data_IF_933850010290
#
_entry.id   IF_933850010290
#
_cell.length_a   1.000
_cell.length_b   1.000
_cell.length_c   1.000
_cell.angle_alpha   90.00
_cell.angle_beta   90.00
_cell.angle_gamma   90.00
#
_symmetry.space_group_name_H-M   'P 1'
#
loop_
_entity.id
_entity.type
_entity.pdbx_description
1 polymer ?
#
# COMPACT_ATOMS: atom_id res chain seq x y z
N UNK A 1 38.00 -13.48 50.73
CA UNK A 1 37.10 -12.81 50.42
C UNK A 1 36.61 -12.65 48.71
N UNK A 2 35.56 -13.41 48.45
CA UNK A 2 34.84 -13.93 47.23
C UNK A 2 33.71 -12.83 46.86
N UNK A 3 34.43 -11.54 45.36
CA UNK A 3 33.71 -10.82 45.15
C UNK A 3 32.62 -11.44 43.97
N UNK A 4 31.35 -11.85 44.69
CA UNK A 4 30.19 -12.25 43.41
C UNK A 4 29.93 -11.27 42.83
N UNK A 5 30.12 -10.99 41.39
CA UNK A 5 29.53 -9.84 40.58
C UNK A 5 28.16 -10.80 39.91
N UNK A 6 27.24 -9.68 40.61
CA UNK A 6 25.98 -10.02 40.37
C UNK A 6 25.66 -9.36 38.57
N UNK A 7 25.31 -10.00 37.67
CA UNK A 7 25.16 -9.60 36.37
C UNK A 7 23.51 -9.60 36.34
N UNK A 8 23.67 -8.19 36.29
CA UNK A 8 22.02 -7.68 36.25
C UNK A 8 21.49 -7.99 34.61
N UNK A 9 21.16 -8.89 34.21
CA UNK A 9 20.24 -9.13 33.54
C UNK A 9 19.46 -7.86 33.14
N UNK A 10 19.71 -6.73 32.58
CA UNK A 10 18.49 -6.00 31.97
C UNK A 10 17.94 -6.34 30.88
N UNK A 11 16.67 -7.09 31.47
CA UNK A 11 15.10 -7.04 30.51
C UNK A 11 14.75 -5.87 30.20
N UNK A 12 15.15 -5.55 29.10
CA UNK A 12 14.51 -4.49 28.83
C UNK A 12 13.01 -5.04 28.19
N UNK A 13 11.76 -5.54 28.60
CA UNK A 13 10.86 -5.51 28.14
C UNK A 13 10.24 -4.50 27.25
N UNK A 14 11.43 -4.33 26.07
CA UNK A 14 10.34 -3.57 24.36
C UNK A 14 9.25 -3.76 24.48
N UNK A 15 8.01 -2.53 24.82
CA UNK A 15 7.08 -2.97 24.41
C UNK A 15 6.73 -2.85 23.40
N UNK A 16 6.41 -4.07 22.69
CA UNK A 16 5.97 -3.88 20.96
C UNK A 16 4.74 -2.86 21.00
N UNK A 17 5.36 -2.15 19.70
CA UNK A 17 3.88 -1.09 19.44
C UNK A 17 3.23 -1.85 18.43
N UNK A 18 1.88 -1.57 18.22
CA UNK A 18 0.86 -1.87 17.51
C UNK A 18 0.92 -1.41 16.39
N UNK A 19 1.09 -0.98 15.22
CA UNK A 19 1.06 0.27 14.72
C UNK A 19 -0.41 0.03 13.83
N UNK A 20 -1.06 0.91 14.22
CA UNK A 20 -2.69 0.69 13.64
C UNK A 20 -2.27 1.90 12.56
N UNK A 21 -2.65 1.44 11.51
CA UNK A 21 -2.71 2.82 10.13
C UNK A 21 -4.16 3.11 9.92
N UNK A 22 -5.15 2.77 10.40
CA UNK A 22 -6.24 3.60 10.70
C UNK A 22 -6.03 4.55 11.89
N UNK A 23 -5.79 4.35 12.38
CA UNK A 23 -5.19 6.13 12.86
C UNK A 23 -4.52 7.12 12.47
N UNK A 24 -3.29 6.47 11.74
CA UNK A 24 -2.45 7.19 10.85
C UNK A 24 -3.48 7.55 9.48
N UNK A 25 -4.08 6.71 8.52
CA UNK A 25 -5.22 6.77 7.88
C UNK A 25 -6.18 8.20 7.92
N UNK A 26 -6.78 8.29 9.32
CA UNK A 26 -7.74 9.21 9.70
C UNK A 26 -6.94 10.71 9.74
N UNK A 27 -5.72 10.74 10.45
CA UNK A 27 -5.19 12.38 10.72
C UNK A 27 -4.99 12.33 9.34
N UNK A 28 -3.84 11.71 8.45
CA UNK A 28 -4.12 12.44 7.22
C UNK A 28 -4.87 12.99 6.15
N UNK A 29 -6.36 11.72 6.26
CA UNK A 29 -7.74 11.75 5.81
C UNK A 29 -7.96 13.48 6.17
N UNK A 30 -7.89 13.20 7.74
CA UNK A 30 -8.89 15.15 8.21
C UNK A 30 -7.87 16.29 8.00
N UNK A 31 -6.39 16.08 7.45
CA UNK A 31 -5.48 17.21 7.18
C UNK A 31 -6.06 17.32 5.18
N UNK A 32 -5.80 16.24 4.83
CA UNK A 32 -6.25 16.57 3.28
C UNK A 32 -8.14 16.72 2.82
N UNK A 33 -8.42 16.34 3.76
CA UNK A 33 -9.98 17.22 3.70
C UNK A 33 -10.07 18.87 4.23
N UNK A 34 -9.20 19.28 4.57
CA UNK A 34 -9.09 20.43 4.94
C UNK A 34 -8.40 21.52 3.77
N UNK A 35 -7.67 20.43 2.85
CA UNK A 35 -6.84 20.75 1.63
C UNK A 35 -7.83 21.53 0.68
N UNK A 36 -8.11 20.19 0.24
CA UNK A 36 -9.06 20.11 -1.05
C UNK A 36 -10.79 21.33 -0.57
N UNK A 37 -11.12 21.32 0.34
CA UNK A 37 -12.06 22.52 0.62
C UNK A 37 -12.11 23.52 0.62
N UNK A 38 -10.57 23.81 0.26
CA UNK A 38 -9.87 25.45 -0.55
C UNK A 38 -10.05 25.62 -2.10
N UNK A 39 -10.13 24.22 -2.44
CA UNK A 39 -9.95 24.05 -3.98
C UNK A 39 -10.72 24.64 -4.67
N UNK A 40 -12.24 24.28 -4.53
CA UNK A 40 -13.15 25.17 -5.05
C UNK A 40 -12.80 27.15 -5.08
N UNK A 41 -12.42 27.62 -4.32
CA UNK A 41 -11.98 29.05 -4.16
C UNK A 41 -10.75 28.78 -5.70
N UNK A 42 -10.16 27.99 -5.27
CA UNK A 42 -8.28 28.01 -5.55
C UNK A 42 -8.48 27.97 -7.27
N UNK A 43 -9.44 26.58 -7.56
CA UNK A 43 -9.19 26.40 -9.07
C UNK A 43 -10.52 25.92 -9.36
N UNK A 44 -12.04 26.35 -8.94
CA UNK A 44 -12.89 26.50 -9.17
C UNK A 44 -13.72 25.00 -9.29
N UNK A 45 -13.37 24.16 -8.83
CA UNK A 45 -13.73 22.99 -8.81
C UNK A 45 -13.04 21.84 -8.09
N UNK A 46 -13.17 20.49 -7.57
CA UNK A 46 -12.63 19.49 -6.44
C UNK A 46 -11.68 18.75 -7.52
N UNK A 47 -11.12 18.00 -7.03
CA UNK A 47 -10.67 16.85 -7.66
C UNK A 47 -12.01 15.75 -7.76
N UNK A 48 -11.38 14.82 -8.96
CA UNK A 48 -12.82 13.50 -8.98
C UNK A 48 -12.16 12.36 -9.66
N UNK A 49 -12.35 11.34 -8.95
CA UNK A 49 -11.51 10.15 -9.20
C UNK A 49 -13.14 9.53 -10.12
N UNK A 50 -12.76 8.52 -10.67
CA UNK A 50 -13.21 7.44 -11.65
C UNK A 50 -12.69 6.44 -11.28
N UNK A 51 -13.74 5.38 -10.72
CA UNK A 51 -13.57 3.79 -10.34
C UNK A 51 -14.23 3.01 -11.19
N UNK A 52 -13.39 1.93 -12.09
CA UNK A 52 -14.49 1.36 -12.79
C UNK A 52 -14.39 -0.34 -12.32
N UNK A 53 -15.46 -0.96 -12.28
CA UNK A 53 -15.61 -2.23 -11.63
C UNK A 53 -16.21 -3.02 -12.40
N UNK A 54 -15.39 -3.84 -12.45
CA UNK A 54 -16.60 -4.66 -13.63
C UNK A 54 -16.51 -6.24 -12.93
N UNK A 55 -17.96 -7.14 -13.45
CA UNK A 55 -18.46 -8.27 -12.41
C UNK A 55 -18.92 -7.11 -11.03
N UNK A 56 -19.09 -8.63 -10.36
CA UNK A 56 -20.18 -8.62 -9.33
C UNK A 56 -19.48 -9.17 -7.89
N UNK A 57 -18.13 -9.10 -7.81
CA UNK A 57 -16.85 -9.94 -6.73
C UNK A 57 -17.31 -8.85 -5.35
N UNK A 58 -18.17 -9.76 -4.26
CA UNK A 58 -18.42 -8.76 -3.07
C UNK A 58 -17.17 -8.24 -2.44
N UNK A 59 -16.09 -8.94 -2.77
CA UNK A 59 -14.84 -8.14 -1.86
C UNK A 59 -14.50 -6.54 -2.85
N UNK A 60 -14.13 -7.16 -4.16
CA UNK A 60 -14.44 -5.81 -5.35
C UNK A 60 -15.07 -4.73 -4.61
N UNK A 61 -16.78 -5.20 -4.35
CA UNK A 61 -17.35 -4.04 -4.34
C UNK A 61 -17.62 -3.46 -2.88
N UNK A 62 -17.28 -4.27 -1.90
CA UNK A 62 -16.77 -3.20 -0.18
C UNK A 62 -15.49 -2.78 -0.12
N UNK A 63 -14.19 -3.31 -1.37
CA UNK A 63 -13.53 -1.71 -1.56
C UNK A 63 -13.58 -0.63 -2.07
N UNK A 64 -14.67 -0.77 -3.25
CA UNK A 64 -15.17 0.17 -3.92
C UNK A 64 -16.15 1.14 -3.35
N UNK A 65 -16.85 0.79 -2.00
CA UNK A 65 -17.79 1.12 -1.06
C UNK A 65 -16.68 1.91 -0.46
N UNK A 66 -15.61 1.56 -0.14
CA UNK A 66 -14.67 2.37 0.87
C UNK A 66 -14.13 3.18 0.33
N UNK A 67 -13.70 3.33 -0.74
CA UNK A 67 -13.00 4.59 -1.71
C UNK A 67 -14.08 5.40 -2.07
N UNK A 68 -15.31 5.14 -2.27
CA UNK A 68 -16.45 6.07 -2.39
C UNK A 68 -16.74 7.15 -0.90
N UNK A 69 -16.75 5.87 0.57
CA UNK A 69 -16.62 6.36 1.33
C UNK A 69 -15.53 7.47 1.73
N UNK A 70 -14.21 7.74 1.23
CA UNK A 70 -13.44 8.11 1.69
C UNK A 70 -13.55 9.46 0.72
N UNK A 71 -13.72 9.15 -0.03
CA UNK A 71 -14.10 10.49 -1.45
C UNK A 71 -14.99 11.55 -0.64
N UNK A 72 -16.27 10.87 0.09
CA UNK A 72 -17.14 12.00 0.00
C UNK A 72 -16.98 12.54 1.45
N UNK A 73 -16.02 12.01 2.48
CA UNK A 73 -15.47 12.47 3.60
C UNK A 73 -14.44 13.26 3.50
N UNK A 74 -14.13 13.24 1.88
CA UNK A 74 -12.75 14.59 1.72
C UNK A 74 -13.19 15.68 0.65
N UNK A 75 -14.46 15.88 0.36
CA UNK A 75 -14.93 16.36 -0.40
C UNK A 75 -14.51 16.36 -2.06
N UNK A 76 -14.12 15.05 -2.12
CA UNK A 76 -13.40 14.45 -3.62
C UNK A 76 -15.03 14.13 -4.27
N UNK A 77 -15.24 14.43 -5.83
CA UNK A 77 -16.28 13.99 -6.67
C UNK A 77 -15.73 12.81 -6.80
N UNK A 78 -16.52 11.62 -6.84
CA UNK A 78 -16.61 10.12 -7.04
C UNK A 78 -17.47 9.77 -7.84
N UNK A 79 -17.20 8.82 -9.08
CA UNK A 79 -18.15 8.39 -10.00
C UNK A 79 -17.51 6.87 -10.13
N UNK A 80 -18.76 5.79 -9.77
CA UNK A 80 -18.38 4.51 -9.94
C UNK A 80 -19.13 3.87 -11.48
N UNK A 81 -18.17 3.26 -11.81
CA UNK A 81 -18.81 2.86 -13.74
C UNK A 81 -18.84 1.30 -13.23
N UNK A 82 -19.82 0.70 -12.78
CA UNK A 82 -20.63 -0.76 -13.14
C UNK A 82 -20.53 -1.35 -14.19
N UNK A 83 -19.62 -2.36 -14.83
CA UNK A 83 -19.73 -2.64 -16.10
C UNK A 83 -20.13 -4.27 -15.84
N UNK A 84 -20.70 -5.12 -16.56
CA UNK A 84 -21.46 -6.56 -16.17
C UNK A 84 -20.02 -7.69 -16.19
N UNK A 85 -19.79 -8.27 -15.99
CA UNK A 85 -19.08 -9.85 -15.48
C UNK A 85 -18.28 -9.88 -16.86
N UNK A 86 -19.63 -10.30 -18.02
CA UNK A 86 -19.09 -10.54 -19.70
C UNK A 86 -18.58 -9.14 -20.16
N UNK A 87 -18.74 -8.47 -19.56
CA UNK A 87 -17.74 -7.14 -20.62
C UNK A 87 -16.56 -7.38 -21.25
N UNK A 88 -16.39 -7.65 -22.79
CA UNK A 88 -15.53 -7.45 -22.99
C UNK A 88 -14.22 -6.61 -22.78
N UNK A 89 -12.81 -6.92 -23.14
CA UNK A 89 -11.71 -6.00 -23.06
C UNK A 89 -12.01 -5.00 -23.51
N UNK A 90 -12.52 -5.06 -25.41
CA UNK A 90 -12.29 -4.15 -26.19
C UNK A 90 -13.39 -2.75 -25.39
N UNK A 91 -14.48 -3.38 -24.73
CA UNK A 91 -15.29 -2.23 -24.21
C UNK A 91 -15.01 -2.10 -23.40
N UNK A 92 -14.24 -2.62 -22.06
CA UNK A 92 -13.57 -2.08 -21.28
C UNK A 92 -12.64 -1.39 -20.95
N UNK A 93 -11.77 -1.40 -22.08
CA UNK A 93 -10.54 -0.09 -22.76
C UNK A 93 -11.24 0.88 -23.87
N UNK A 94 -12.31 1.05 -24.14
CA UNK A 94 -13.52 1.86 -24.77
C UNK A 94 -13.78 2.70 -23.23
N UNK A 95 -14.31 2.34 -22.70
CA UNK A 95 -14.46 3.06 -21.42
C UNK A 95 -13.25 3.77 -20.57
N UNK A 96 -12.41 3.37 -20.49
CA UNK A 96 -10.97 3.77 -20.57
C UNK A 96 -10.68 4.75 -20.90
N UNK A 97 -10.82 4.94 -22.70
CA UNK A 97 -10.59 6.07 -23.31
C UNK A 97 -11.30 7.31 -23.25
N UNK A 98 -12.37 6.77 -22.59
CA UNK A 98 -13.56 7.72 -22.40
C UNK A 98 -13.15 8.82 -20.96
N UNK A 99 -12.50 7.89 -20.45
CA UNK A 99 -12.60 8.53 -18.68
C UNK A 99 -10.60 9.25 -19.07
N UNK A 100 -10.13 9.15 -19.87
CA UNK A 100 -8.90 9.50 -20.20
C UNK A 100 -9.30 10.80 -20.82
N UNK A 101 -10.36 10.72 -21.55
CA UNK A 101 -10.38 11.83 -22.91
C UNK A 101 -11.02 13.10 -22.16
N UNK A 102 -11.61 12.92 -20.87
CA UNK A 102 -12.76 13.71 -20.16
C UNK A 102 -12.14 14.24 -18.99
N UNK A 103 -11.65 15.50 -19.30
CA UNK A 103 -11.12 16.95 -18.81
C UNK A 103 -11.71 17.51 -17.39
N UNK A 104 -12.75 16.62 -17.11
CA UNK A 104 -13.36 16.58 -15.56
C UNK A 104 -13.06 15.47 -14.40
N UNK A 105 -12.77 14.36 -14.95
CA UNK A 105 -11.57 13.58 -14.29
C UNK A 105 -10.34 13.57 -14.00
N UNK A 106 -9.99 13.53 -13.02
CA UNK A 106 -8.21 13.43 -12.47
C UNK A 106 -8.01 12.18 -12.01
N UNK A 107 -8.65 11.40 -11.40
CA UNK A 107 -7.71 10.41 -11.44
C UNK A 107 -8.67 9.16 -11.87
N UNK A 108 -8.16 7.63 -12.26
CA UNK A 108 -9.05 6.70 -12.87
C UNK A 108 -8.33 5.31 -12.18
N UNK A 109 -9.19 5.09 -11.25
CA UNK A 109 -8.76 3.40 -10.89
C UNK A 109 -9.56 2.45 -11.78
N UNK A 110 -9.03 1.24 -11.98
CA UNK A 110 -9.59 0.18 -11.98
C UNK A 110 -9.55 -0.97 -11.27
N UNK A 111 -10.70 -1.52 -10.47
CA UNK A 111 -11.03 -2.22 -9.72
C UNK A 111 -10.37 -3.73 -9.75
N UNK A 112 -9.30 -3.98 -8.95
CA UNK A 112 -8.78 -5.60 -9.40
C UNK A 112 -9.63 -6.35 -8.29
N UNK A 113 -9.64 -7.94 -8.81
CA UNK A 113 -8.92 -8.21 -9.88
C UNK A 113 -9.77 -8.16 -11.20
N UNK A 114 -9.69 -8.15 -12.45
CA UNK A 114 -10.45 -8.40 -13.32
C UNK A 114 -11.04 -9.66 -13.63
N UNK A 115 -12.17 -9.98 -14.41
CA UNK A 115 -12.60 -11.05 -15.35
C UNK A 115 -11.32 -12.21 -15.72
N UNK A 116 -11.07 -13.13 -15.66
CA UNK A 116 -10.12 -14.12 -16.36
C UNK A 116 -9.80 -13.63 -18.21
N UNK A 117 -10.71 -13.36 -18.52
CA UNK A 117 -11.10 -13.03 -19.87
C UNK A 117 -10.57 -11.95 -20.33
N UNK A 118 -10.10 -10.76 -19.59
CA UNK A 118 -9.56 -9.65 -19.53
C UNK A 118 -8.10 -9.17 -19.24
N UNK A 119 -7.39 -8.71 -20.39
CA UNK A 119 -5.67 -8.52 -19.16
C UNK A 119 -5.36 -7.61 -18.24
N UNK A 120 -5.32 -7.14 -17.45
CA UNK A 120 -5.30 -6.88 -16.81
C UNK A 120 -4.17 -5.43 -16.63
N UNK A 121 -2.83 -5.70 -17.54
CA UNK A 121 -2.30 -5.32 -17.39
C UNK A 121 -2.63 -4.34 -18.59
N UNK A 122 -3.24 -4.91 -19.60
CA UNK A 122 -3.19 -3.79 -20.74
C UNK A 122 -4.49 -3.01 -20.18
N UNK A 123 -5.35 -3.58 -19.37
CA UNK A 123 -6.29 -2.22 -18.91
C UNK A 123 -5.55 -1.25 -17.98
N UNK A 124 -4.80 -2.09 -17.39
CA UNK A 124 -4.18 -0.77 -16.21
C UNK A 124 -3.26 0.28 -16.82
N UNK A 125 -2.48 -0.12 -17.86
CA UNK A 125 -1.60 0.41 -19.01
C UNK A 125 -2.40 1.42 -19.63
N UNK A 126 -3.48 1.09 -20.27
CA UNK A 126 -4.51 1.75 -20.85
C UNK A 126 -4.87 3.49 -20.38
N UNK A 127 -4.93 3.23 -19.21
CA UNK A 127 -5.26 4.41 -18.35
C UNK A 127 -4.10 5.50 -18.34
N UNK A 128 -4.44 7.11 -18.74
CA UNK A 128 -3.31 8.23 -18.60
C UNK A 128 -2.44 7.96 -17.72
N UNK A 129 -1.09 8.40 -18.16
CA UNK A 129 -0.35 8.65 -17.23
C UNK A 129 -0.17 9.48 -15.95
N UNK A 130 -1.17 10.72 -16.40
CA UNK A 130 -1.76 11.62 -15.49
C UNK A 130 -2.46 11.32 -14.94
N UNK A 131 -3.38 10.23 -14.87
CA UNK A 131 -5.17 9.91 -14.15
C UNK A 131 -4.63 8.33 -13.70
N UNK A 132 -3.25 7.95 -13.73
CA UNK A 132 -2.84 6.44 -12.86
C UNK A 132 -2.95 6.51 -11.65
N UNK A 133 -4.37 7.21 -10.63
CA UNK A 133 -3.91 6.69 -9.06
C UNK A 133 -3.38 5.62 -8.47
N UNK A 134 -3.36 4.69 -8.77
CA UNK A 134 -2.45 4.00 -8.57
C UNK A 134 -1.29 3.65 -8.91
N UNK A 135 -0.23 3.87 -9.46
CA UNK A 135 0.61 4.72 -10.16
C UNK A 135 1.20 2.98 -10.73
N UNK A 136 0.38 2.65 -11.63
CA UNK A 136 1.17 0.98 -12.30
C UNK A 136 1.17 1.44 -13.61
N UNK A 137 1.08 2.64 -14.51
CA UNK A 137 1.54 2.86 -15.60
C UNK A 137 2.83 2.62 -15.66
N UNK A 138 3.22 2.20 -16.95
CA UNK A 138 4.62 2.36 -17.40
C UNK A 138 5.57 3.05 -17.11
N UNK A 139 5.43 4.31 -17.30
CA UNK A 139 5.93 5.97 -16.78
C UNK A 139 5.74 6.03 -15.45
N UNK A 140 5.09 5.95 -14.83
CA UNK A 140 5.50 6.25 -13.36
C UNK A 140 5.87 4.77 -12.51
N UNK A 141 5.17 3.73 -12.93
CA UNK A 141 6.57 2.71 -11.99
C UNK A 141 8.22 3.22 -12.83
N UNK A 142 8.66 3.32 -14.28
CA UNK A 142 9.85 4.03 -14.52
C UNK A 142 10.68 5.10 -13.61
N UNK A 143 9.37 6.04 -13.88
CA UNK A 143 9.82 7.32 -12.46
C UNK A 143 10.44 6.57 -11.37
N UNK A 144 9.40 6.00 -10.85
CA UNK A 144 9.59 4.91 -9.25
C UNK A 144 11.16 4.59 -9.32
N UNK A 145 11.40 3.91 -10.52
CA UNK A 145 12.97 3.32 -10.30
C UNK A 145 14.17 3.95 -11.05
N UNK A 146 13.88 5.25 -11.57
CA UNK A 146 14.90 6.63 -11.27
C UNK A 146 15.90 6.39 -9.96
N UNK A 147 17.05 6.50 -10.14
CA UNK A 147 17.87 6.88 -8.59
C UNK A 147 17.86 8.57 -8.35
N UNK A 148 17.41 8.61 -6.97
CA UNK A 148 17.19 9.64 -6.74
C UNK A 148 18.45 10.14 -5.83
N UNK A 149 19.17 11.79 -5.95
CA UNK A 149 19.87 11.90 -4.86
C UNK A 149 19.68 12.21 -3.99
N UNK A 150 18.15 12.89 -3.50
CA UNK A 150 17.24 13.31 -2.59
C UNK A 150 15.63 13.02 -2.95
N UNK A 151 15.35 12.82 -1.63
CA UNK A 151 13.83 12.59 -1.39
C UNK A 151 13.02 13.29 -2.11
N UNK A 152 12.07 13.15 -3.02
CA UNK A 152 11.11 14.60 -3.61
C UNK A 152 9.61 14.61 -2.70
N UNK A 153 9.73 15.42 -2.08
CA UNK A 153 8.63 15.67 -1.10
C UNK A 153 7.23 15.32 -2.02
N UNK A 154 7.19 15.85 -3.50
CA UNK A 154 5.69 15.73 -4.05
C UNK A 154 6.27 15.54 -5.94
N UNK A 155 6.47 13.90 -5.86
CA UNK A 155 6.40 13.66 -7.09
C UNK A 155 5.61 14.01 -7.44
N UNK A 156 6.10 14.24 -9.16
CA UNK A 156 5.09 14.38 -9.98
C UNK A 156 4.58 13.01 -10.96
N UNK A 157 4.56 12.05 -10.29
CA UNK A 157 4.03 11.01 -10.67
C UNK A 157 3.50 9.82 -9.95
N UNK A 158 2.72 9.25 -10.16
CA UNK A 158 1.64 8.28 -8.92
C UNK A 158 2.52 7.27 -8.15
N UNK A 159 2.60 6.96 -7.27
CA UNK A 159 3.24 5.88 -6.31
C UNK A 159 2.39 5.51 -5.76
N UNK A 160 2.98 3.69 -6.18
CA UNK A 160 1.63 2.30 -5.84
C UNK A 160 1.22 2.95 -4.36
N UNK A 161 -0.03 2.68 -4.32
CA UNK A 161 -0.87 3.18 -3.22
C UNK A 161 -0.58 2.37 -1.74
N UNK A 162 -0.39 1.27 -1.68
CA UNK A 162 -0.01 0.26 -0.59
C UNK A 162 1.56 0.55 -0.04
N UNK A 163 2.52 0.30 -1.05
CA UNK A 163 3.84 0.59 -0.75
C UNK A 163 3.95 2.36 -0.19
N UNK A 164 3.44 3.04 -0.87
CA UNK A 164 3.29 4.57 -0.10
C UNK A 164 2.98 4.30 1.18
N UNK A 165 2.21 3.46 1.90
CA UNK A 165 1.30 3.62 2.72
C UNK A 165 2.72 3.00 3.58
N UNK A 166 2.95 2.05 3.03
CA UNK A 166 3.84 1.07 4.21
C UNK A 166 5.25 2.30 4.47
N UNK A 167 5.39 3.01 3.91
CA UNK A 167 6.38 3.47 3.77
C UNK A 167 5.98 4.75 4.73
N UNK A 168 4.97 5.40 4.62
CA UNK A 168 4.58 6.29 5.52
C UNK A 168 4.15 5.26 7.21
N UNK A 169 3.76 4.86 7.09
CA UNK A 169 3.66 4.01 8.47
C UNK A 169 4.75 4.02 9.10
N UNK A 170 6.09 3.06 8.45
CA UNK A 170 7.10 3.32 8.85
C UNK A 170 7.62 4.36 9.11
N UNK A 171 7.72 5.21 8.70
CA UNK A 171 8.07 7.11 8.97
C UNK A 171 7.41 7.29 10.40
N UNK A 172 6.00 7.30 10.39
CA UNK A 172 5.29 7.64 11.42
C UNK A 172 5.55 6.87 12.73
N UNK A 173 5.87 5.89 12.47
CA UNK A 173 6.56 5.01 13.98
C UNK A 173 8.06 5.12 14.39
N UNK A 174 8.77 6.62 13.67
CA UNK A 174 9.80 6.86 13.91
C UNK A 174 10.96 5.74 13.94
N UNK A 175 10.55 4.51 12.94
CA UNK A 175 11.48 3.46 12.56
C UNK A 175 12.99 4.10 11.69
N UNK A 176 13.79 4.00 11.53
CA UNK A 176 14.84 4.51 11.07
C UNK A 176 15.38 3.35 9.89
N UNK A 177 14.77 3.99 8.76
CA UNK A 177 14.92 3.15 7.63
C UNK A 177 16.22 2.99 7.25
N UNK A 178 17.56 4.11 6.77
CA UNK A 178 18.95 4.00 6.76
C UNK A 178 19.29 3.41 7.08
N UNK A 179 20.31 2.72 5.87
CA UNK A 179 21.44 2.07 6.68
C UNK A 179 20.84 0.36 7.73
N UNK A 180 19.34 -0.11 7.05
CA UNK A 180 18.37 -1.15 7.68
C UNK A 180 18.57 -2.37 7.14
N UNK A 181 18.90 -3.60 6.92
CA UNK A 181 18.51 -4.50 6.49
C UNK A 181 17.03 -5.02 6.19
N UNK A 182 16.05 -4.50 5.15
CA UNK A 182 14.98 -4.77 4.82
C UNK A 182 14.70 -5.57 3.81
N UNK A 183 13.88 -7.08 4.26
CA UNK A 183 13.63 -8.19 3.08
C UNK A 183 12.03 -7.73 3.08
N UNK A 184 11.69 -7.96 1.60
CA UNK A 184 10.14 -7.71 1.05
C UNK A 184 9.78 -9.51 0.64
N UNK A 185 9.10 -10.27 1.40
CA UNK A 185 8.49 -11.30 0.85
C UNK A 185 7.41 -11.25 0.28
N UNK A 186 7.32 -11.57 -1.35
CA UNK A 186 6.56 -11.30 -2.24
C UNK A 186 7.49 -10.31 -3.74
N UNK A 187 6.97 -10.50 -4.45
CA UNK A 187 7.25 -10.06 -5.39
C UNK A 187 7.00 -9.66 -7.08
N UNK A 188 5.47 -8.99 -6.35
CA UNK A 188 4.27 -8.34 -7.50
C UNK A 188 4.50 -7.03 -7.86
N UNK A 189 4.12 -6.48 -9.18
CA UNK A 189 4.38 -5.70 -9.64
C UNK A 189 3.51 -4.24 -8.89
N UNK A 190 2.52 -4.60 -8.12
CA UNK A 190 1.92 -4.02 -7.34
C UNK A 190 1.77 -3.39 -5.90
N UNK A 191 2.93 -4.69 -5.26
CA UNK A 191 3.14 -4.38 -3.58
C UNK A 191 4.34 -4.59 -3.89
N UNK A 192 4.95 -6.01 -4.11
CA UNK A 192 6.42 -6.17 -3.63
C UNK A 192 7.73 -5.59 -4.54
N UNK A 193 7.85 -5.42 -5.21
CA UNK A 193 8.76 -5.08 -6.24
C UNK A 193 8.51 -3.42 -5.97
N UNK A 194 7.50 -2.53 -5.81
CA UNK A 194 7.16 -1.12 -5.41
C UNK A 194 7.99 -0.68 -4.42
N UNK A 195 7.82 -1.64 -3.11
CA UNK A 195 7.94 -1.29 -1.66
C UNK A 195 9.44 -1.69 -1.42
N UNK A 196 9.64 -2.44 -2.20
CA UNK A 196 11.17 -2.55 -2.52
C UNK A 196 12.01 -1.62 -2.97
N UNK A 197 11.37 -0.93 -3.82
CA UNK A 197 12.50 0.07 -4.65
C UNK A 197 11.99 0.87 -3.71
N UNK A 198 11.18 1.67 -2.79
CA UNK A 198 10.38 2.40 -2.48
C UNK A 198 11.66 2.51 -0.62
N UNK A 199 12.15 1.32 -0.36
CA UNK A 199 12.79 0.88 1.17
C UNK A 199 14.31 1.12 0.58
N UNK A 200 14.87 0.72 -1.39
CA UNK A 200 15.60 1.81 -1.80
C UNK A 200 16.10 2.62 -1.57
N UNK A 201 15.09 3.52 -2.14
CA UNK A 201 15.30 5.11 -2.04
C UNK A 201 14.90 5.44 -0.69
N UNK A 202 15.10 5.03 0.47
CA UNK A 202 15.17 5.46 1.62
C UNK A 202 16.83 4.33 2.14
N UNK A 203 17.19 4.23 1.81
CA UNK A 203 19.03 3.65 1.77
C UNK A 203 18.80 3.06 2.86
N UNK A 204 17.44 1.82 2.61
CA UNK A 204 17.79 0.56 2.74
C UNK A 204 18.48 -0.15 1.71
N UNK A 205 19.02 -1.57 2.57
CA UNK A 205 19.35 -2.90 1.71
C UNK A 205 18.68 -4.10 2.03
N UNK A 206 18.33 -3.99 0.41
CA UNK A 206 16.91 -5.05 0.14
C UNK A 206 17.30 -6.33 -0.17
N UNK A 207 16.98 -6.65 0.04
CA UNK A 207 16.36 -8.13 -0.30
C UNK A 207 14.95 -8.60 -0.65
N UNK A 208 14.69 -9.02 -1.46
CA UNK A 208 13.73 -9.76 -2.28
C UNK A 208 13.08 -11.07 -2.46
N UNK A 209 12.03 -11.96 -1.53
CA UNK A 209 12.13 -13.15 -1.40
C UNK A 209 10.85 -13.59 -2.23
N UNK A 210 10.78 -14.94 -2.69
CA UNK A 210 9.30 -14.88 -3.51
C UNK A 210 9.00 -16.53 -3.43
N UNK A 211 8.52 -17.67 -3.75
CA UNK A 211 8.08 -18.67 -3.95
C UNK A 211 9.22 -19.45 -4.77
N UNK A 212 10.02 -19.29 -5.15
CA UNK A 212 11.21 -20.35 -5.39
C UNK A 212 12.41 -19.91 -4.33
N UNK A 213 12.21 -18.91 -3.45
CA UNK A 213 13.63 -18.71 -2.50
C UNK A 213 14.03 -20.12 -1.62
N UNK A 214 14.99 -20.48 -1.62
CA UNK A 214 15.33 -21.69 -0.79
C UNK A 214 15.64 -21.03 0.85
N UNK A 215 15.34 -22.14 1.51
CA UNK A 215 15.69 -21.74 3.32
C UNK A 215 15.09 -20.04 3.30
N UNK A 216 13.76 -19.36 3.29
CA UNK A 216 13.32 -18.40 3.47
C UNK A 216 13.18 -18.00 4.57
N UNK A 217 12.91 -18.76 5.87
CA UNK A 217 13.87 -18.39 7.43
C UNK A 217 15.24 -17.70 7.20
N UNK A 218 15.97 -18.29 6.69
CA UNK A 218 17.33 -17.95 7.46
C UNK A 218 17.53 -16.12 7.05
N UNK A 219 16.44 -16.03 5.47
CA UNK A 219 16.79 -14.75 5.46
C UNK A 219 15.88 -13.90 5.73
N UNK A 220 14.65 -14.19 6.34
CA UNK A 220 14.01 -13.19 7.04
C UNK A 220 14.55 -13.44 8.19
N UNK A 221 15.00 -13.93 9.78
CA UNK A 221 15.29 -13.68 10.55
C UNK A 221 16.92 -12.97 10.26
N UNK A 222 17.24 -12.33 9.48
CA UNK A 222 18.40 -11.25 9.34
C UNK A 222 17.68 -9.76 9.35
N UNK A 223 15.69 -9.97 8.65
CA UNK A 223 15.58 -8.48 8.70
C UNK A 223 15.37 -7.73 9.45
N UNK A 224 15.83 -6.24 9.62
CA UNK A 224 15.30 -5.47 10.73
C UNK A 224 14.20 -5.05 10.66
N UNK A 225 14.00 -4.93 8.91
CA UNK A 225 12.08 -4.61 8.68
C UNK A 225 11.87 -5.64 7.66
N UNK A 226 11.27 -6.35 8.21
CA UNK A 226 9.99 -7.08 7.34
C UNK A 226 8.78 -6.71 6.49
N UNK A 227 8.69 -7.01 5.32
CA UNK A 227 7.59 -6.67 5.39
C UNK A 227 6.96 -8.08 3.84
N UNK A 228 5.72 -8.59 4.52
CA UNK A 228 5.24 -9.89 4.19
C UNK A 228 3.91 -9.30 3.12
N UNK A 229 3.83 -9.83 1.95
CA UNK A 229 3.18 -9.64 0.62
C UNK A 229 2.79 -10.80 -0.12
N UNK A 230 2.48 -11.70 -0.07
CA UNK A 230 2.25 -12.65 -0.72
C UNK A 230 0.69 -13.61 -0.93
N UNK A 231 -0.06 -12.64 -0.04
CA UNK A 231 -1.58 -13.23 -0.39
C UNK A 231 -1.83 -14.44 0.69
N UNK A 232 -0.82 -15.21 1.27
CA UNK A 232 -1.52 -16.41 1.62
C UNK A 232 -0.92 -16.57 3.33
N UNK A 233 -1.95 -16.66 4.64
CA UNK A 233 -2.24 -16.22 5.44
C UNK A 233 -1.03 -17.51 6.24
N UNK A 234 0.04 -16.77 7.38
CA UNK A 234 0.78 -17.35 8.70
C UNK A 234 1.88 -18.13 7.78
N UNK A 235 2.34 -17.28 6.67
CA UNK A 235 3.39 -17.52 5.89
C UNK A 235 4.42 -17.61 6.70
N UNK A 236 4.37 -16.35 7.43
CA UNK A 236 5.62 -16.43 8.45
C UNK A 236 5.31 -16.36 9.75
N UNK A 237 6.22 -17.26 10.02
CA UNK A 237 6.00 -17.53 11.36
C UNK A 237 6.90 -16.62 12.62
N UNK A 238 6.77 -17.19 13.88
CA UNK A 238 7.50 -17.31 14.59
C UNK A 238 9.09 -17.56 14.98
N UNK A 239 9.55 -18.64 14.10
CA UNK A 239 11.01 -18.47 13.81
C UNK A 239 11.80 -18.42 12.92
N UNK A 240 10.82 -17.41 12.13
CA UNK A 240 10.90 -16.73 11.20
C UNK A 240 11.50 -14.95 11.32
N UNK A 241 10.89 -15.07 12.13
CA UNK A 241 11.24 -13.40 12.69
C UNK A 241 12.52 -12.75 13.37
N UNK A 242 13.52 -11.91 13.37
CA UNK A 242 14.49 -11.87 14.71
C UNK A 242 13.75 -10.82 15.27
N UNK A 243 14.69 -10.82 16.73
CA UNK A 243 13.91 -10.54 17.81
C UNK A 243 13.78 -8.87 17.80
N UNK A 244 13.30 -7.69 17.89
CA UNK A 244 13.33 -6.28 17.78
C UNK A 244 12.76 -6.04 16.56
N UNK A 245 12.43 -7.25 15.04
CA UNK A 245 12.25 -6.37 13.92
C UNK A 245 11.21 -5.70 13.87
N UNK A 246 10.96 -5.08 12.71
CA UNK A 246 10.14 -3.91 12.47
C UNK A 246 8.93 -5.21 11.42
N UNK A 247 7.94 -5.38 11.60
CA UNK A 247 7.01 -5.97 10.85
C UNK A 247 5.49 -5.58 10.22
N UNK A 248 5.81 -5.41 8.86
CA UNK A 248 4.52 -4.94 8.18
C UNK A 248 4.15 -5.88 7.46
N UNK A 249 2.77 -6.55 7.97
CA UNK A 249 2.12 -7.47 7.20
C UNK A 249 0.94 -6.77 6.75
N UNK A 250 1.29 -7.37 5.07
CA UNK A 250 0.18 -6.73 4.08
C UNK A 250 -1.22 -7.72 3.75
N UNK A 251 -0.39 -9.10 3.50
CA UNK A 251 -1.62 -9.85 3.52
C UNK A 251 -3.09 -9.63 3.97
N UNK A 252 -4.17 -9.58 3.06
CA UNK A 252 -5.28 -9.91 3.75
C UNK A 252 -6.13 -10.96 2.81
N UNK A 253 -6.31 -12.18 4.20
CA UNK A 253 -6.74 -13.64 3.89
C UNK A 253 -8.04 -13.52 4.54
N UNK A 254 -8.98 -13.94 3.91
CA UNK A 254 -10.00 -14.74 4.45
C UNK A 254 -10.15 -15.67 5.14
N UNK A 255 -10.18 -16.10 6.52
CA UNK A 255 -9.81 -17.22 7.10
C UNK A 255 -11.16 -17.95 7.04
N UNK A 256 -11.75 -19.49 7.12
CA UNK A 256 -12.96 -20.24 7.17
C UNK A 256 -13.73 -20.12 8.46
N UNK A 257 -13.23 -19.34 9.30
CA UNK A 257 -13.73 -18.43 10.84
C UNK A 257 -14.47 -17.38 9.99
N UNK A 258 -14.03 -16.76 8.71
CA UNK A 258 -15.02 -15.50 8.43
C UNK A 258 -14.08 -14.13 8.70
N UNK A 259 -12.96 -14.85 9.28
CA UNK A 259 -11.93 -13.40 9.66
C UNK A 259 -11.13 -13.03 8.50
N UNK A 260 -10.77 -11.80 8.31
CA UNK A 260 -9.47 -11.39 7.91
C UNK A 260 -7.84 -12.14 8.74
N UNK A 261 -7.50 -12.36 8.04
CA UNK A 261 -5.81 -12.58 8.60
C UNK A 261 -5.19 -12.45 7.66
N UNK A 262 -3.74 -11.67 7.93
CA UNK A 262 -2.33 -11.38 7.54
C UNK A 262 -1.68 -12.69 6.85
N UNK A 263 -0.58 -12.41 6.59
CA UNK A 263 0.61 -13.27 5.78
C UNK A 263 1.68 -13.48 6.40
N UNK A 264 1.09 -12.84 7.74
CA UNK A 264 2.30 -13.58 9.30
C UNK A 264 1.13 -13.67 10.52
N UNK A 265 1.98 -15.14 11.58
CA UNK A 265 1.19 -15.65 12.23
C UNK A 265 1.30 -14.12 13.70
N UNK A 266 0.50 -13.58 13.45
CA UNK A 266 0.29 -12.24 14.43
C UNK A 266 0.34 -12.83 15.88
N UNK A 267 -0.14 -13.66 16.28
CA UNK A 267 -0.20 -14.08 17.70
C UNK A 267 1.02 -14.45 18.26
N UNK A 268 2.02 -15.45 17.34
CA UNK A 268 3.00 -15.90 17.30
C UNK A 268 4.51 -14.74 17.23
N UNK A 269 4.24 -13.50 16.62
CA UNK A 269 5.15 -12.79 16.77
C UNK A 269 5.22 -11.27 17.29
N UNK A 270 4.25 -11.23 17.36
CA UNK A 270 3.90 -9.67 18.12
C UNK A 270 5.17 -9.29 19.34
N UNK A 271 5.15 -10.69 20.11
CA UNK A 271 6.07 -10.46 21.40
C UNK A 271 7.29 -10.38 21.09
N UNK A 272 7.86 -10.87 19.82
CA UNK A 272 9.30 -10.75 19.33
C UNK A 272 9.76 -9.48 18.39
N UNK A 273 8.64 -9.30 17.89
CA UNK A 273 8.74 -7.69 17.06
C UNK A 273 8.53 -6.09 17.76
N UNK A 274 10.01 -5.29 17.47
CA UNK A 274 9.96 -4.36 17.93
C UNK A 274 8.27 -3.18 17.40
N UNK A 275 7.97 -3.35 16.36
CA UNK A 275 6.65 -2.42 15.80
C UNK A 275 6.43 -3.85 14.85
N UNK A 276 5.12 -4.41 15.12
CA UNK A 276 4.15 -4.69 13.60
C UNK A 276 2.37 -4.12 13.12
N UNK A 277 2.17 -4.43 11.97
CA UNK A 277 0.94 -4.07 11.93
C UNK A 277 -0.36 -5.12 12.16
N UNK A 278 -1.25 -4.68 12.17
CA UNK A 278 -2.34 -5.66 12.43
C UNK A 278 -2.66 -6.00 11.23
N UNK A 279 -3.67 -7.61 10.95
CA UNK A 279 -4.14 -7.40 10.44
C UNK A 279 -6.14 -7.81 10.69
N UNK A 280 -7.21 -7.16 10.76
CA UNK A 280 -7.35 -6.26 9.87
C UNK A 280 -6.91 -4.37 10.94
N UNK A 281 -6.75 -3.41 10.04
CA UNK A 281 -6.39 -2.40 10.61
C UNK A 281 -4.88 -1.33 10.54
N UNK A 282 -3.69 -2.47 9.99
CA UNK A 282 -2.99 -2.07 9.65
C UNK A 282 -2.68 -1.24 8.00
N UNK A 283 -1.64 -2.12 7.49
CA UNK A 283 -1.91 -1.99 6.22
C UNK A 283 -3.17 -1.31 5.28
N UNK A 284 -4.23 -1.77 5.03
CA UNK A 284 -5.01 -1.96 4.02
C UNK A 284 -5.87 -0.04 4.48
N UNK A 285 -6.39 0.45 5.22
CA UNK A 285 -6.40 1.46 5.50
C UNK A 285 -5.40 3.14 5.08
N UNK A 286 -4.05 2.31 4.71
CA UNK A 286 -3.33 3.34 4.18
C UNK A 286 -3.05 3.31 2.69
N UNK A 287 -3.67 2.20 2.35
CA UNK A 287 -3.49 1.89 0.94
C UNK A 287 -5.29 2.84 0.34
N UNK A 288 -6.29 3.12 1.08
CA UNK A 288 -7.16 4.13 0.93
C UNK A 288 -6.49 5.31 0.97
N UNK A 289 -5.69 5.88 1.87
CA UNK A 289 -5.72 7.19 2.24
C UNK A 289 -4.34 7.32 1.11
N UNK A 290 -3.51 6.67 0.78
CA UNK A 290 -2.94 6.89 -0.03
C UNK A 290 -3.28 7.09 -1.83
N UNK A 291 -4.24 6.42 -2.37
CA UNK A 291 -4.97 6.47 -3.36
C UNK A 291 -5.80 8.00 -3.23
N UNK A 292 -6.75 8.28 -2.66
CA UNK A 292 -6.97 9.74 -2.26
C UNK A 292 -6.20 10.71 -2.10
N UNK A 293 -4.53 10.95 -1.55
CA UNK A 293 -3.43 11.48 -1.96
C UNK A 293 -2.72 11.36 -3.47
N UNK A 294 -2.97 10.74 -3.97
CA UNK A 294 -2.65 9.96 -5.47
C UNK A 294 -4.15 10.77 -6.20
N UNK A 295 -5.13 10.76 -5.96
CA UNK A 295 -6.43 11.72 -6.51
C UNK A 295 -5.76 12.81 -6.72
N UNK A 296 -5.50 13.73 -5.50
CA UNK A 296 -5.04 15.05 -5.17
C UNK A 296 -4.24 15.38 -5.92
N UNK A 297 -3.05 14.56 -6.10
CA UNK A 297 -1.61 15.13 -6.43
C UNK A 297 -2.19 15.00 -8.21
N UNK A 298 -2.35 13.98 -8.77
CA UNK A 298 -3.17 14.09 -10.09
C UNK A 298 -4.06 14.64 -10.22
N UNK A 299 -4.69 15.78 -9.82
CA UNK A 299 -5.19 16.79 -10.03
C UNK A 299 -4.65 17.98 -9.50
N UNK A 300 -4.07 18.25 -8.77
CA UNK A 300 -2.69 19.55 -8.65
C UNK A 300 -1.91 19.83 -10.19
N UNK A 301 -1.41 18.70 -10.31
CA UNK A 301 -0.72 18.44 -11.35
C UNK A 301 -0.79 18.69 -12.77
N UNK A 302 -2.54 18.83 -12.94
CA UNK A 302 -3.01 19.16 -13.99
C UNK A 302 -3.31 20.37 -13.79
N UNK A 303 -3.42 20.94 -12.93
CA UNK A 303 -3.83 22.44 -12.52
C UNK A 303 -3.01 23.86 -13.26
#
# INVERSE_FOLDING_TARGET
MVFGLLRYEFYCYLRVVILSGKQLSDNIKAQLAQEVATFPEKYGRVPHLAVVLVGDDPASATYVRSKGKACDLLGIQNTTIHLPQNTSEEALLAQIRLLNEDEGVDGILVQLPLPDHIDEMKALYAIAREKDVDGFHPENVAALWRRRTEPEENPKYSVPCTPRGIIRLLKAAGVQIEGKRAVVVGRSNIVGLPVAKLLLNENATVTICHSHTEDLGSITREADILVVAVGQAGTVGKDMVKPGAVVIDVGINRGEDGKLHGDVDFEGVKDLASVITPVPGGVGPMTICSLMENTVDCFINRQ
#
